data_IF_116236500646
#
_entry.id   IF_116236500646
#
_cell.length_a   1.000
_cell.length_b   1.000
_cell.length_c   1.000
_cell.angle_alpha   90.00
_cell.angle_beta   90.00
_cell.angle_gamma   90.00
#
_symmetry.space_group_name_H-M   'P 1'
#
loop_
_entity.id
_entity.type
_entity.pdbx_description
1 polymer ?
#
# COMPACT_ATOMS: atom_id res chain seq x y z
N UNK A 1 1.28 19.19 -33.99
CA UNK A 1 2.19 19.27 -32.78
C UNK A 1 2.11 20.15 -32.17
N UNK A 2 1.44 19.93 -30.84
CA UNK A 2 1.46 20.71 -29.96
C UNK A 2 1.86 20.05 -28.45
N UNK A 3 2.72 20.88 -28.25
CA UNK A 3 3.67 21.25 -27.13
C UNK A 3 2.45 21.74 -25.69
N UNK A 4 1.91 20.97 -25.08
CA UNK A 4 1.65 21.70 -23.75
C UNK A 4 2.58 21.41 -22.41
N UNK A 5 2.48 23.27 -22.02
CA UNK A 5 3.36 23.63 -20.69
C UNK A 5 3.25 23.08 -19.82
N UNK A 6 4.61 22.43 -18.88
CA UNK A 6 4.88 22.23 -17.98
C UNK A 6 4.09 22.72 -16.78
N UNK A 7 2.82 21.98 -16.02
CA UNK A 7 2.03 22.53 -15.21
C UNK A 7 3.07 22.00 -13.88
N UNK A 8 3.65 23.45 -13.01
CA UNK A 8 4.81 22.71 -12.00
C UNK A 8 3.45 21.63 -10.99
N UNK A 9 3.76 20.87 -11.01
CA UNK A 9 2.85 19.95 -9.85
C UNK A 9 3.18 20.83 -8.67
N UNK A 10 2.76 21.03 -7.90
CA UNK A 10 2.73 21.21 -6.46
C UNK A 10 2.66 19.61 -5.76
N UNK A 11 4.04 19.54 -4.87
CA UNK A 11 4.21 17.94 -4.35
C UNK A 11 2.79 17.86 -3.48
N UNK A 12 1.96 16.78 -3.68
CA UNK A 12 1.46 16.15 -3.14
C UNK A 12 2.33 15.19 -1.82
N UNK A 13 2.02 15.41 -0.92
CA UNK A 13 2.82 14.60 0.14
C UNK A 13 3.52 13.32 0.07
N UNK A 14 2.33 12.70 -0.27
CA UNK A 14 2.11 11.48 -0.52
C UNK A 14 1.08 10.54 -1.04
N UNK A 15 1.03 10.90 -2.41
CA UNK A 15 0.02 10.29 -3.15
C UNK A 15 0.62 8.69 -3.73
N UNK A 16 1.45 7.85 -3.00
CA UNK A 16 1.30 6.28 -2.70
C UNK A 16 1.41 5.89 -1.22
N UNK A 17 -0.15 5.52 -1.13
CA UNK A 17 -0.34 4.66 0.22
C UNK A 17 0.35 3.36 -0.12
N UNK A 18 1.40 3.39 1.07
CA UNK A 18 2.34 2.92 1.83
C UNK A 18 1.32 1.17 2.34
N UNK A 19 -0.18 1.20 1.94
CA UNK A 19 -0.74 0.32 2.68
C UNK A 19 -1.82 -0.71 2.06
N UNK A 20 -1.57 -0.83 0.68
CA UNK A 20 -2.09 -1.55 -0.23
C UNK A 20 -1.90 -2.96 -0.52
N UNK A 21 -3.07 -3.98 -0.02
CA UNK A 21 -2.85 -5.67 0.08
C UNK A 21 -4.36 -5.89 -0.73
N UNK A 22 -3.56 -6.71 -2.21
CA UNK A 22 -4.57 -7.13 -2.89
C UNK A 22 -5.08 -8.78 -2.24
N UNK A 23 -4.14 -9.43 -1.84
CA UNK A 23 -4.58 -10.90 -1.73
C UNK A 23 -5.96 -10.45 -0.10
N UNK A 24 -6.96 -11.22 -0.14
CA UNK A 24 -7.91 -11.39 0.71
C UNK A 24 -7.77 -12.53 1.13
N UNK A 25 -6.68 -13.43 1.07
CA UNK A 25 -6.25 -14.93 1.73
C UNK A 25 -5.38 -14.44 3.03
N UNK A 26 -4.85 -13.41 2.91
CA UNK A 26 -3.91 -12.85 4.00
C UNK A 26 -4.36 -11.97 4.49
N UNK A 27 -5.40 -11.75 4.31
CA UNK A 27 -6.61 -10.11 5.20
C UNK A 27 -7.40 -11.31 6.13
N UNK A 28 -7.23 -10.71 7.36
CA UNK A 28 -8.85 -11.04 8.14
C UNK A 28 -9.47 -9.18 8.78
N UNK A 29 -10.49 -9.71 9.64
CA UNK A 29 -11.60 -8.70 9.89
C UNK A 29 -11.41 -7.38 8.85
N UNK A 30 -11.74 -7.93 7.29
CA UNK A 30 -12.16 -6.70 6.31
C UNK A 30 -13.91 -5.73 7.40
N UNK A 31 -13.05 -4.46 6.94
CA UNK A 31 -13.89 -3.46 7.74
C UNK A 31 -14.23 -2.47 6.04
N UNK A 32 -15.17 -1.46 6.77
CA UNK A 32 -15.28 -0.43 6.21
C UNK A 32 -13.89 0.50 6.63
N UNK A 33 -13.25 1.26 5.43
CA UNK A 33 -12.32 2.20 6.28
C UNK A 33 -13.21 3.21 6.83
N UNK A 34 -12.06 4.06 7.67
CA UNK A 34 -12.93 5.13 8.32
C UNK A 34 -12.61 6.48 7.37
N UNK A 35 -12.01 6.29 6.71
CA UNK A 35 -11.38 7.40 5.26
C UNK A 35 -11.16 6.46 4.23
N UNK A 36 -11.41 7.06 3.21
CA UNK A 36 -11.47 6.25 1.48
C UNK A 36 -9.86 7.11 1.12
N UNK A 37 -9.48 5.67 0.62
CA UNK A 37 -8.22 6.54 0.06
C UNK A 37 -7.78 6.20 -1.66
N UNK A 38 -7.62 7.67 -1.85
CA UNK A 38 -7.42 8.10 -2.99
C UNK A 38 -5.57 7.51 -3.93
N UNK A 39 -5.62 6.10 -4.75
CA UNK A 39 -4.83 5.63 -4.89
C UNK A 39 -4.85 6.30 -6.11
N UNK A 40 -4.03 6.85 -7.07
CA UNK A 40 -3.21 6.98 -7.88
C UNK A 40 -2.05 6.24 -8.20
N UNK A 41 -1.54 5.74 -9.20
CA UNK A 41 -0.86 4.89 -10.09
C UNK A 41 -0.34 5.34 -11.37
N UNK A 42 0.83 4.62 -12.19
CA UNK A 42 1.22 4.74 -13.27
C UNK A 42 -0.21 4.06 -14.55
N UNK A 43 -0.25 2.98 -13.76
CA UNK A 43 -1.20 2.24 -13.89
C UNK A 43 -2.41 2.80 -14.10
N UNK A 44 -2.95 3.43 -13.48
CA UNK A 44 -4.30 3.86 -13.11
C UNK A 44 -5.05 4.54 -11.40
N UNK A 45 -6.29 4.80 -11.39
CA UNK A 45 -6.13 5.40 -10.49
C UNK A 45 -7.42 4.59 -10.10
N UNK A 46 -7.74 4.50 -8.17
CA UNK A 46 -8.66 3.49 -7.82
C UNK A 46 -9.02 4.65 -6.31
N UNK A 47 -10.54 4.13 -6.13
CA UNK A 47 -10.70 4.88 -4.40
C UNK A 47 -10.79 3.68 -3.68
N UNK A 48 -10.10 3.09 -2.68
CA UNK A 48 -9.94 2.38 -1.50
C UNK A 48 -10.62 2.86 -0.80
N UNK A 49 -12.16 1.93 -0.16
CA UNK A 49 -12.83 2.10 0.82
C UNK A 49 -13.13 1.16 1.83
N UNK A 50 -12.20 -0.10 2.07
CA UNK A 50 -11.79 -1.20 2.60
C UNK A 50 -10.99 -1.60 3.60
N UNK A 51 -10.39 -1.86 4.40
CA UNK A 51 -9.63 -2.41 5.13
C UNK A 51 -9.61 -3.03 6.42
N UNK A 52 -8.32 -3.90 6.60
CA UNK A 52 -8.53 -5.29 6.95
C UNK A 52 -7.12 -5.40 8.09
N UNK A 53 -6.92 -6.61 8.41
CA UNK A 53 -5.40 -6.91 8.83
C UNK A 53 -4.73 -7.68 8.07
N UNK A 54 -3.22 -7.16 8.02
CA UNK A 54 -2.67 -8.44 7.71
C UNK A 54 -1.82 -9.11 8.30
N UNK A 55 -2.40 -10.56 8.95
CA UNK A 55 -1.63 -11.57 9.69
C UNK A 55 -1.69 -10.69 10.95
N UNK A 56 -0.19 -10.36 11.60
CA UNK A 56 -0.04 -9.63 13.01
C UNK A 56 0.19 -8.29 12.53
N UNK A 57 0.29 -8.00 11.66
CA UNK A 57 0.93 -6.91 11.53
C UNK A 57 -0.05 -5.49 12.15
N UNK A 58 0.25 -4.34 12.64
CA UNK A 58 0.19 -3.98 13.52
C UNK A 58 -1.02 -3.17 13.35
N UNK A 59 -1.20 -2.20 12.27
CA UNK A 59 -2.20 -0.88 11.92
C UNK A 59 -2.93 -1.84 10.65
N UNK A 60 -3.94 -1.24 10.68
CA UNK A 60 -4.90 -2.05 9.35
C UNK A 60 -4.20 -1.40 8.13
N UNK A 61 -4.65 -2.28 7.21
CA UNK A 61 -4.09 -1.88 5.84
C UNK A 61 -5.46 -1.68 5.02
N UNK A 62 -4.97 -1.06 3.77
CA UNK A 62 -6.29 -0.96 2.89
C UNK A 62 -5.99 -2.25 2.16
N UNK A 63 -7.35 -2.84 1.32
CA UNK A 63 -7.82 -3.97 0.81
C UNK A 63 -8.48 -3.28 -0.89
N UNK A 64 -7.67 -4.02 -1.87
CA UNK A 64 -7.88 -3.77 -2.88
C UNK A 64 -7.94 -5.35 -3.85
N UNK A 65 -9.19 -5.17 -4.30
CA UNK A 65 -9.70 -6.22 -4.75
C UNK A 65 -9.09 -6.76 -6.32
N UNK A 66 -9.06 -5.60 -6.88
CA UNK A 66 -8.92 -6.19 -8.08
C UNK A 66 -7.18 -5.36 -8.67
N UNK A 67 -6.85 -5.35 -7.91
CA UNK A 67 -5.00 -5.96 -7.84
C UNK A 67 -3.97 -5.03 -8.31
N UNK A 68 -4.31 -3.84 -8.13
CA UNK A 68 -3.74 -2.28 -9.07
C UNK A 68 -2.48 -2.10 -8.60
N UNK A 69 -2.33 -2.36 -6.93
CA UNK A 69 -1.35 -2.11 -6.49
C UNK A 69 -1.08 -2.87 -4.98
N UNK A 70 -0.01 -4.31 -5.09
CA UNK A 70 0.80 -4.35 -4.16
C UNK A 70 1.68 -3.37 -3.50
N UNK A 71 1.46 -2.70 -2.71
CA UNK A 71 2.43 -1.88 -2.01
C UNK A 71 1.94 -1.74 -0.51
N UNK A 72 3.05 -2.55 -0.05
CA UNK A 72 3.25 -2.72 1.29
C UNK A 72 4.71 -1.77 1.98
N UNK A 73 4.76 -0.22 1.90
CA UNK A 73 5.52 0.58 1.96
C UNK A 73 6.28 -0.02 3.64
N UNK A 74 7.02 -0.92 3.99
CA UNK A 74 8.40 -1.27 4.60
C UNK A 74 9.19 -0.16 5.56
N UNK A 75 8.87 1.02 4.61
CA UNK A 75 9.36 2.43 5.04
C UNK A 75 8.94 2.48 6.64
N UNK A 76 7.68 2.47 6.32
CA UNK A 76 7.09 2.70 7.51
C UNK A 76 6.70 1.91 8.71
N UNK A 77 7.17 0.60 8.55
CA UNK A 77 7.25 -0.47 9.37
C UNK A 77 8.89 -0.25 10.35
N UNK A 78 10.17 0.48 9.17
CA UNK A 78 11.17 0.94 9.57
C UNK A 78 11.34 1.64 10.21
N UNK A 79 10.80 2.96 10.22
CA UNK A 79 10.31 4.03 10.87
C UNK A 79 9.73 3.92 12.34
N UNK A 80 8.63 2.82 12.75
CA UNK A 80 8.28 2.08 13.87
C UNK A 80 8.76 1.62 14.75
N UNK A 81 9.84 0.94 13.52
CA UNK A 81 11.33 0.36 15.12
C UNK A 81 11.86 -1.24 14.46
N UNK A 82 10.53 -1.68 13.37
CA UNK A 82 10.59 -3.03 13.09
C UNK A 82 11.94 -3.36 12.29
N UNK A 83 12.60 -4.49 12.45
CA UNK A 83 13.50 -5.06 11.81
C UNK A 83 13.38 -5.85 10.27
N UNK A 84 13.34 -5.69 9.42
CA UNK A 84 12.87 -6.50 8.34
C UNK A 84 13.92 -7.03 7.70
N UNK A 85 13.82 -8.16 7.24
CA UNK A 85 14.68 -9.49 7.09
C UNK A 85 14.10 -10.30 5.95
N UNK A 86 15.28 -10.51 4.79
CA UNK A 86 14.69 -11.43 3.83
C UNK A 86 16.09 -12.19 3.11
N UNK A 87 15.74 -13.70 3.57
CA UNK A 87 16.75 -14.48 3.11
C UNK A 87 16.26 -16.06 2.15
N UNK A 88 16.23 -15.76 0.98
CA UNK A 88 15.85 -16.34 0.34
C UNK A 88 16.68 -17.94 0.26
N UNK A 89 17.90 -18.37 0.80
CA UNK A 89 18.27 -19.46 1.12
C UNK A 89 17.46 -20.11 1.99
N UNK A 90 16.95 -19.96 2.96
CA UNK A 90 16.19 -20.02 4.33
C UNK A 90 14.56 -20.26 3.99
N UNK A 91 14.14 -19.09 3.70
CA UNK A 91 12.76 -19.56 3.02
C UNK A 91 12.46 -18.06 2.38
N UNK A 92 11.33 -18.35 1.29
CA UNK A 92 11.14 -17.11 0.21
C UNK A 92 10.11 -16.42 0.99
N UNK A 93 10.38 -16.16 2.14
CA UNK A 93 9.53 -14.88 2.78
C UNK A 93 10.07 -13.83 3.26
N UNK A 94 9.26 -12.81 3.81
CA UNK A 94 9.89 -11.37 4.76
C UNK A 94 9.49 -11.29 5.77
N UNK A 95 10.46 -11.57 6.88
CA UNK A 95 10.28 -11.70 8.04
C UNK A 95 10.52 -10.33 9.16
N UNK A 96 9.66 -9.77 9.46
CA UNK A 96 9.37 -8.77 10.54
C UNK A 96 9.50 -8.45 11.87
#
# INVERSE_FOLDING_TARGET
MQFIQSRRIERDPFGLSSWTVVNGELMHGLRQAEKELNMHTNMGSRVLDEEGFLGRFPPPVYYDEDGIANVLAMREMIAAGYRITMDTDFDNAFVV
#
